data_IF_621112667173
#
_entry.id   IF_621112667173
#
_cell.length_a   1.000
_cell.length_b   1.000
_cell.length_c   1.000
_cell.angle_alpha   90.00
_cell.angle_beta   90.00
_cell.angle_gamma   90.00
#
_symmetry.space_group_name_H-M   'P 1'
#
loop_
_entity.id
_entity.type
_entity.pdbx_description
1 polymer ?
#
# COMPACT_ATOMS: atom_id res chain seq x y z
N UNK A 1 14.87 21.25 -0.59
CA UNK A 1 14.84 21.75 -1.68
C UNK A 1 15.18 21.12 -2.76
N UNK A 2 13.90 20.15 -3.49
CA UNK A 2 14.06 19.23 -4.71
C UNK A 2 13.46 20.21 -5.88
N UNK A 3 14.30 20.23 -6.66
CA UNK A 3 14.00 21.17 -7.87
C UNK A 3 13.20 20.14 -9.05
N UNK A 4 12.28 20.00 -8.41
CA UNK A 4 11.73 19.13 -9.66
C UNK A 4 11.46 19.67 -11.31
N UNK A 5 12.10 19.11 -12.24
CA UNK A 5 11.83 19.76 -13.60
C UNK A 5 10.34 20.26 -13.87
N UNK A 6 9.80 20.94 -13.97
CA UNK A 6 8.42 21.80 -13.92
C UNK A 6 8.18 21.49 -15.80
N UNK A 7 7.58 20.16 -16.31
CA UNK A 7 7.07 20.29 -17.22
C UNK A 7 5.87 21.23 -17.45
N UNK A 8 5.75 22.24 -19.15
CA UNK A 8 4.85 22.92 -18.86
C UNK A 8 3.91 22.33 -19.70
N UNK A 9 3.60 21.31 -20.17
CA UNK A 9 2.63 20.78 -20.53
C UNK A 9 2.27 18.66 -20.18
N UNK A 10 1.55 18.34 -20.18
CA UNK A 10 0.95 16.81 -19.88
C UNK A 10 1.83 16.14 -21.82
N UNK A 11 1.90 16.73 -22.38
CA UNK A 11 1.79 16.44 -24.04
C UNK A 11 3.81 16.02 -23.49
N UNK A 12 4.32 16.96 -22.85
CA UNK A 12 5.38 16.76 -22.35
C UNK A 12 5.97 16.42 -21.95
N UNK A 13 5.56 15.82 -20.35
CA UNK A 13 5.36 15.05 -19.27
C UNK A 13 5.55 13.25 -20.65
N UNK A 14 4.48 13.45 -21.23
CA UNK A 14 3.89 12.28 -22.27
C UNK A 14 5.23 11.89 -22.75
N UNK A 15 5.82 12.52 -23.63
CA UNK A 15 6.48 12.42 -24.89
C UNK A 15 8.18 12.46 -24.03
N UNK A 16 8.10 12.94 -22.70
CA UNK A 16 9.82 12.50 -21.83
C UNK A 16 9.49 11.04 -21.55
N UNK A 17 8.29 10.47 -21.04
CA UNK A 17 8.42 9.65 -20.52
C UNK A 17 8.16 7.93 -21.76
N UNK A 18 7.49 8.41 -22.68
CA UNK A 18 7.90 7.61 -24.16
C UNK A 18 9.27 7.65 -24.43
N UNK A 19 10.02 8.42 -24.35
CA UNK A 19 12.36 8.38 -24.50
C UNK A 19 12.18 7.81 -22.85
N UNK A 20 11.67 7.90 -22.16
CA UNK A 20 12.93 7.07 -20.84
C UNK A 20 12.30 5.78 -21.00
N UNK A 21 11.29 5.15 -21.07
CA UNK A 21 11.00 4.07 -21.17
C UNK A 21 11.36 3.56 -21.85
N UNK A 22 11.49 3.98 -23.59
CA UNK A 22 11.76 3.30 -24.57
C UNK A 22 13.65 2.57 -24.47
N UNK A 23 14.41 4.09 -24.09
CA UNK A 23 15.39 3.86 -23.54
C UNK A 23 15.69 2.92 -22.34
N UNK A 24 14.74 2.55 -21.27
CA UNK A 24 15.14 1.50 -20.92
C UNK A 24 14.79 -0.09 -21.04
N UNK A 25 14.19 -0.33 -21.98
CA UNK A 25 13.89 -1.21 -23.24
C UNK A 25 15.06 -1.86 -23.42
N UNK A 26 16.06 -0.84 -23.98
CA UNK A 26 17.73 -1.08 -24.55
C UNK A 26 18.26 -1.97 -23.70
N UNK A 27 18.54 -3.79 -24.85
CA UNK A 27 19.66 -4.11 -23.53
C UNK A 27 21.01 -3.38 -23.96
N UNK A 28 21.66 -2.99 -24.71
CA UNK A 28 23.24 -2.21 -24.74
C UNK A 28 22.72 -1.39 -23.49
N UNK A 29 22.32 -0.93 -23.19
CA UNK A 29 22.64 0.27 -21.65
C UNK A 29 22.98 -0.53 -20.35
N UNK A 30 24.27 0.96 -20.04
CA UNK A 30 25.37 0.82 -18.42
C UNK A 30 23.94 0.67 -17.17
N UNK A 31 24.50 0.27 -16.38
CA UNK A 31 23.94 0.02 -14.85
C UNK A 31 23.49 1.17 -14.34
N UNK A 32 24.42 2.15 -14.65
CA UNK A 32 24.26 3.35 -14.11
C UNK A 32 22.90 4.38 -15.09
N UNK A 33 22.87 4.72 -16.22
CA UNK A 33 21.99 4.74 -17.28
C UNK A 33 20.27 3.91 -16.57
N UNK A 34 20.70 3.04 -16.55
CA UNK A 34 19.05 1.89 -15.92
C UNK A 34 18.33 2.76 -14.84
N UNK A 35 19.71 2.95 -13.57
CA UNK A 35 19.06 3.55 -12.08
C UNK A 35 19.02 4.74 -12.82
N UNK A 36 19.62 5.64 -13.31
CA UNK A 36 18.90 7.18 -13.62
C UNK A 36 18.21 6.62 -14.12
N UNK A 37 17.26 6.09 -15.51
CA UNK A 37 16.21 6.45 -16.05
C UNK A 37 15.22 5.65 -15.17
N UNK A 38 14.98 4.86 -13.98
CA UNK A 38 14.48 4.23 -13.02
C UNK A 38 13.61 5.18 -12.60
N UNK A 39 14.44 6.35 -11.95
CA UNK A 39 14.00 7.58 -11.19
C UNK A 39 13.94 8.45 -12.09
N UNK A 40 13.89 8.80 -13.03
CA UNK A 40 13.26 9.33 -14.25
C UNK A 40 11.77 9.27 -14.30
N UNK A 41 11.51 8.11 -14.60
CA UNK A 41 10.10 7.25 -14.67
C UNK A 41 9.01 7.29 -13.51
N UNK A 42 9.79 7.58 -12.41
CA UNK A 42 8.63 7.84 -11.13
C UNK A 42 8.86 8.95 -10.97
N UNK A 43 9.51 9.95 -11.38
CA UNK A 43 9.19 11.05 -10.91
C UNK A 43 8.53 11.39 -12.05
N UNK A 44 8.39 11.42 -13.10
CA UNK A 44 7.27 11.73 -14.87
C UNK A 44 6.06 11.01 -13.73
N UNK A 45 6.05 9.99 -13.46
CA UNK A 45 5.05 9.00 -13.50
C UNK A 45 4.14 9.82 -11.96
N UNK A 46 4.89 10.14 -11.05
CA UNK A 46 4.49 10.72 -9.96
C UNK A 46 4.04 12.32 -10.12
N UNK A 47 4.54 12.98 -11.03
CA UNK A 47 4.04 14.45 -11.44
C UNK A 47 3.03 14.39 -12.63
N UNK A 48 2.91 13.27 -13.17
CA UNK A 48 1.08 13.08 -13.83
C UNK A 48 0.18 12.41 -12.92
N UNK A 49 0.41 11.45 -12.14
CA UNK A 49 -0.59 11.50 -10.99
C UNK A 49 -0.84 12.82 -10.32
N UNK A 50 0.16 13.67 -9.90
CA UNK A 50 -0.18 14.50 -8.96
C UNK A 50 -1.02 15.53 -9.77
N UNK A 51 -1.21 15.82 -11.14
CA UNK A 51 -1.78 16.61 -12.32
C UNK A 51 -3.31 16.15 -12.60
N UNK A 52 -3.01 14.68 -12.66
CA UNK A 52 -4.51 13.88 -12.84
C UNK A 52 -5.61 14.08 -11.44
N UNK A 53 -5.22 13.88 -10.30
CA UNK A 53 -5.82 14.59 -8.90
C UNK A 53 -6.32 16.21 -8.68
N UNK A 54 -4.89 16.69 -9.30
CA UNK A 54 -5.19 18.54 -9.07
C UNK A 54 -6.24 18.69 -9.75
N UNK A 55 -6.76 18.32 -11.10
CA UNK A 55 -7.39 18.69 -11.95
C UNK A 55 -8.88 17.54 -12.52
N UNK A 56 -9.30 17.18 -11.37
CA UNK A 56 -10.42 15.68 -11.49
C UNK A 56 -11.23 15.95 -12.69
N UNK A 57 -11.62 17.57 -13.27
CA UNK A 57 -12.86 17.46 -14.26
C UNK A 57 -11.86 17.33 -15.50
N UNK A 58 -10.74 17.66 -15.97
CA UNK A 58 -9.71 17.39 -16.96
C UNK A 58 -9.76 16.38 -17.34
N UNK A 59 -9.94 15.32 -16.36
CA UNK A 59 -9.07 13.90 -16.00
C UNK A 59 -10.52 13.29 -16.42
N UNK A 60 -11.60 13.30 -16.07
CA UNK A 60 -12.79 12.54 -15.88
C UNK A 60 -13.28 12.14 -14.49
N UNK A 61 -12.84 12.08 -13.84
CA UNK A 61 -12.85 11.73 -12.13
C UNK A 61 -13.65 12.32 -11.64
N UNK A 62 -14.30 13.85 -12.15
CA UNK A 62 -15.32 13.94 -11.01
C UNK A 62 -16.90 13.87 -11.36
N UNK A 63 -16.76 12.68 -12.18
CA UNK A 63 -18.07 12.06 -12.75
C UNK A 63 -17.89 10.61 -12.21
N UNK A 64 -16.97 10.38 -11.54
CA UNK A 64 -16.53 8.71 -10.82
C UNK A 64 -17.10 9.22 -9.22
N UNK A 65 -17.75 8.05 -8.63
CA UNK A 65 -18.06 8.35 -6.88
C UNK A 65 -17.05 8.40 -6.72
N UNK A 66 -16.91 8.89 -5.49
CA UNK A 66 -15.64 9.17 -4.53
C UNK A 66 -14.85 7.46 -4.18
N UNK A 67 -15.55 7.08 -3.70
CA UNK A 67 -14.98 5.15 -3.08
C UNK A 67 -14.09 5.10 -4.35
N UNK A 68 -14.36 5.05 -5.56
CA UNK A 68 -13.85 4.17 -6.91
C UNK A 68 -13.28 5.00 -7.62
N UNK A 69 -13.17 6.12 -7.33
CA UNK A 69 -11.80 7.46 -8.40
C UNK A 69 -10.36 6.78 -8.25
N UNK A 70 -10.03 6.56 -6.94
CA UNK A 70 -8.66 6.64 -6.80
C UNK A 70 -8.60 5.19 -7.16
N UNK A 71 -9.65 3.82 -7.61
CA UNK A 71 -9.01 2.55 -8.29
C UNK A 71 -9.36 2.56 -9.85
N UNK A 72 -10.12 3.51 -10.45
CA UNK A 72 -10.56 3.78 -11.09
C UNK A 72 -8.94 4.77 -12.18
N UNK A 73 -8.78 5.22 -11.57
CA UNK A 73 -7.42 6.85 -11.49
C UNK A 73 -6.45 5.48 -11.64
N UNK A 74 -5.95 4.76 -10.86
CA UNK A 74 -4.87 3.82 -10.57
C UNK A 74 -4.78 3.00 -11.84
N UNK A 75 -6.14 2.44 -11.99
CA UNK A 75 -5.68 0.65 -13.36
C UNK A 75 -5.81 2.21 -14.93
N UNK A 76 -5.94 3.01 -14.79
CA UNK A 76 -5.82 4.22 -15.88
C UNK A 76 -4.48 4.58 -16.47
N UNK A 77 -4.27 4.81 -14.93
CA UNK A 77 -2.67 5.59 -15.27
C UNK A 77 -1.79 4.06 -15.79
N UNK A 78 -1.93 2.71 -14.78
CA UNK A 78 -1.13 1.95 -15.15
C UNK A 78 -1.51 1.56 -16.82
N UNK A 79 -2.44 1.40 -17.08
CA UNK A 79 -2.90 1.31 -18.97
C UNK A 79 -1.90 2.43 -19.47
N UNK A 80 -2.19 3.62 -19.28
CA UNK A 80 -1.30 4.54 -19.79
C UNK A 80 0.04 4.37 -19.86
N UNK A 81 0.68 4.03 -18.61
CA UNK A 81 2.14 3.41 -18.98
C UNK A 81 2.25 2.14 -19.33
N UNK A 82 1.47 1.38 -19.80
CA UNK A 82 1.74 0.62 -20.74
C UNK A 82 1.57 0.66 -22.15
N UNK A 83 0.61 1.58 -22.53
CA UNK A 83 0.31 2.19 -23.53
C UNK A 83 1.37 3.32 -24.35
N UNK A 84 2.16 3.89 -23.20
CA UNK A 84 3.26 5.38 -23.61
C UNK A 84 3.80 4.81 -24.61
N UNK A 85 4.49 3.80 -24.72
CA UNK A 85 5.67 3.44 -25.44
C UNK A 85 4.76 3.22 -27.07
N UNK A 86 4.06 2.78 -27.15
CA UNK A 86 3.01 3.15 -28.51
C UNK A 86 2.08 4.17 -28.59
N UNK A 87 2.25 5.29 -28.18
CA UNK A 87 1.20 6.20 -27.86
C UNK A 87 1.29 6.91 -29.19
N UNK A 88 0.48 7.17 -30.09
CA UNK A 88 1.06 7.62 -31.14
C UNK A 88 0.57 9.40 -31.40
N UNK A 89 -0.11 10.14 -30.47
CA UNK A 89 -0.69 11.36 -30.31
C UNK A 89 -2.21 11.29 -30.93
N UNK A 90 -2.74 10.67 -31.70
CA UNK A 90 -3.94 10.65 -32.88
C UNK A 90 -4.94 11.78 -31.77
N UNK A 91 -4.77 11.46 -30.88
CA UNK A 91 -5.60 12.24 -29.81
C UNK A 91 -4.74 12.68 -29.04
N UNK A 92 -5.71 13.95 -27.91
CA UNK A 92 -4.95 14.49 -26.35
C UNK A 92 -5.01 13.39 -25.62
N UNK A 93 -3.47 13.63 -24.70
CA UNK A 93 -3.52 12.77 -23.78
C UNK A 93 -5.03 12.54 -22.48
N UNK A 94 -5.04 13.94 -22.34
CA UNK A 94 -6.11 14.23 -20.85
C UNK A 94 -7.82 13.37 -21.92
N UNK A 95 -7.77 13.70 -23.22
CA UNK A 95 -9.30 12.86 -23.62
C UNK A 95 -9.19 11.42 -23.79
N UNK A 96 -7.49 10.72 -24.19
CA UNK A 96 -7.26 9.12 -23.86
C UNK A 96 -8.00 8.81 -22.88
N UNK A 97 -7.22 9.50 -21.65
CA UNK A 97 -7.41 8.93 -19.88
C UNK A 97 -9.13 9.30 -19.60
N UNK A 98 -9.21 10.09 -19.96
CA UNK A 98 -10.69 10.38 -19.73
C UNK A 98 -11.67 9.05 -20.02
N UNK A 99 -11.18 8.78 -21.33
CA UNK A 99 -11.98 7.61 -21.98
C UNK A 99 -11.77 5.92 -21.15
N UNK A 100 -10.67 6.19 -20.52
CA UNK A 100 -9.78 4.94 -20.44
C UNK A 100 -10.58 4.45 -18.93
N UNK A 101 -10.72 6.09 -18.34
CA UNK A 101 -10.84 6.27 -16.52
C UNK A 101 -12.61 5.36 -16.95
N UNK A 102 -13.00 5.95 -17.69
CA UNK A 102 -14.50 5.39 -18.22
C UNK A 102 -14.81 4.02 -18.12
N UNK A 103 -13.74 3.51 -19.34
CA UNK A 103 -13.69 2.09 -19.18
C UNK A 103 -13.54 1.25 -18.18
N UNK A 104 -12.27 1.67 -17.21
CA UNK A 104 -12.35 1.24 -16.15
C UNK A 104 -13.10 1.12 -15.12
N UNK A 105 -13.88 2.12 -15.10
CA UNK A 105 -15.25 2.39 -13.61
C UNK A 105 -16.04 1.55 -14.44
N UNK A 106 -16.74 1.82 -15.91
CA UNK A 106 -17.64 0.82 -16.59
C UNK A 106 -17.50 -0.85 -16.01
N UNK A 107 -16.04 -1.12 -15.68
CA UNK A 107 -15.47 -2.42 -15.92
C UNK A 107 -15.69 -2.64 -14.01
N UNK A 108 -15.36 -2.15 -13.18
CA UNK A 108 -15.47 -1.81 -11.46
C UNK A 108 -16.82 -2.15 -11.44
N UNK A 109 -17.74 -1.02 -11.85
CA UNK A 109 -19.07 -1.16 -11.88
C UNK A 109 -19.93 -2.53 -12.58
N UNK A 110 -19.54 -3.13 -13.84
CA UNK A 110 -19.75 -4.22 -13.97
C UNK A 110 -19.37 -5.71 -12.41
N UNK A 111 -18.60 -5.40 -11.84
CA UNK A 111 -17.82 -6.56 -11.53
C UNK A 111 -19.08 -6.39 -9.97
N UNK A 112 -19.17 -4.71 -9.52
CA UNK A 112 -19.52 -4.49 -8.04
C UNK A 112 -21.44 -5.48 -8.28
N UNK A 113 -22.04 -4.94 -9.72
CA UNK A 113 -23.39 -5.01 -10.19
C UNK A 113 -23.43 -7.07 -9.75
N UNK A 114 -22.44 -7.83 -11.13
CA UNK A 114 -22.34 -9.16 -10.47
C UNK A 114 -22.03 -9.82 -8.96
N UNK A 115 -21.29 -9.38 -8.35
CA UNK A 115 -21.24 -9.36 -7.32
C UNK A 115 -22.40 -9.08 -6.38
N UNK A 116 -23.27 -8.59 -6.88
CA UNK A 116 -24.27 -8.01 -5.96
C UNK A 116 -25.61 -8.64 -6.38
N UNK A 117 -25.56 -9.31 -7.72
CA UNK A 117 -26.61 -10.37 -8.49
C UNK A 117 -26.73 -11.45 -8.10
N UNK A 118 -25.58 -11.99 -8.33
CA UNK A 118 -25.31 -13.40 -7.61
C UNK A 118 -25.95 -13.24 -6.27
N UNK A 119 -26.74 -14.38 -6.04
CA UNK A 119 -26.82 -14.68 -4.78
C UNK A 119 -25.70 -15.34 -4.23
N UNK A 120 -25.52 -14.23 -2.99
CA UNK A 120 -23.78 -15.27 -2.41
C UNK A 120 -24.51 -16.32 -2.38
N UNK A 121 -23.60 -17.50 -2.41
CA UNK A 121 -23.70 -18.88 -2.47
C UNK A 121 -23.48 -18.85 -1.34
N UNK A 122 -24.13 -18.90 0.24
CA UNK A 122 -23.79 -19.09 1.34
C UNK A 122 -22.24 -19.26 1.88
N UNK A 123 -21.33 -18.40 2.03
CA UNK A 123 -19.48 -18.89 2.27
C UNK A 123 -19.78 -19.31 2.79
N UNK A 124 -19.21 -20.89 2.16
CA UNK A 124 -19.45 -22.30 2.56
C UNK A 124 -18.68 -22.23 4.22
N UNK A 125 -19.31 -22.44 5.05
CA UNK A 125 -19.42 -21.26 6.59
C UNK A 125 -18.00 -21.42 6.90
N UNK A 126 -17.20 -20.51 6.73
CA UNK A 126 -16.07 -20.32 7.28
C UNK A 126 -16.22 -20.49 8.50
N UNK A 127 -15.98 -21.60 9.27
CA UNK A 127 -16.32 -22.04 10.28
C UNK A 127 -15.69 -20.59 11.09
N UNK A 128 -16.55 -20.07 11.26
CA UNK A 128 -16.02 -18.95 12.19
C UNK A 128 -14.84 -18.99 12.97
N UNK A 129 -13.87 -18.41 12.77
CA UNK A 129 -12.20 -18.70 13.36
C UNK A 129 -12.94 -18.33 14.24
N UNK A 130 -12.79 -19.45 14.99
CA UNK A 130 -13.00 -19.37 16.85
C UNK A 130 -11.59 -18.73 17.28
N UNK A 131 -11.46 -17.94 16.95
CA UNK A 131 -10.10 -17.04 17.83
C UNK A 131 -10.98 -17.07 19.26
N UNK A 132 -11.01 -18.02 19.57
CA UNK A 132 -11.73 -18.47 21.18
C UNK A 132 -10.09 -17.92 22.17
N UNK A 133 -9.93 -16.70 21.75
CA UNK A 133 -8.92 -15.90 22.84
C UNK A 133 -9.68 -14.35 22.50
N UNK A 134 -10.60 -14.46 23.70
CA UNK A 134 -11.27 -13.04 24.63
C UNK A 134 -9.54 -12.41 24.93
N UNK A 135 -9.58 -11.19 24.43
CA UNK A 135 -8.17 -10.75 24.46
C UNK A 135 -7.96 -10.47 26.10
N UNK A 136 -7.13 -10.66 26.88
CA UNK A 136 -6.25 -10.15 28.06
C UNK A 136 -7.01 -8.76 28.10
N UNK A 137 -7.66 -8.42 29.56
CA UNK A 137 -7.92 -7.40 29.98
C UNK A 137 -6.25 -6.60 30.25
N UNK A 138 -5.62 -7.27 30.95
CA UNK A 138 -4.40 -6.30 30.89
C UNK A 138 -3.60 -5.79 29.22
N UNK A 139 -4.02 -6.75 28.24
CA UNK A 139 -3.90 -6.49 26.75
C UNK A 139 -4.36 -5.69 26.17
N UNK A 140 -5.53 -5.43 26.63
CA UNK A 140 -6.77 -4.51 26.45
C UNK A 140 -6.22 -3.28 26.53
N UNK A 141 -6.10 -3.28 27.91
CA UNK A 141 -5.37 -2.01 28.74
C UNK A 141 -4.30 -1.16 27.71
N UNK A 142 -3.19 -2.36 27.79
CA UNK A 142 -2.03 -1.63 27.01
C UNK A 142 -2.07 -1.44 25.64
N UNK A 143 -2.79 -1.77 25.06
CA UNK A 143 -3.43 -1.30 23.36
C UNK A 143 -4.41 -0.88 23.31
N UNK A 144 -5.14 -0.28 24.07
CA UNK A 144 -6.09 0.90 24.26
C UNK A 144 -5.92 1.69 24.91
N UNK A 145 -4.30 1.99 25.69
CA UNK A 145 -4.28 3.21 26.44
C UNK A 145 -4.05 4.48 25.19
N UNK A 146 -4.73 5.48 25.09
CA UNK A 146 -4.80 6.65 24.41
C UNK A 146 -3.64 7.69 24.60
N UNK A 147 -3.08 7.46 26.34
CA UNK A 147 -1.49 8.39 26.26
C UNK A 147 -0.32 7.46 26.51
N UNK A 148 -0.24 6.50 26.05
CA UNK A 148 0.74 5.63 26.31
C UNK A 148 2.27 5.31 25.03
N UNK A 149 3.11 4.90 25.47
CA UNK A 149 4.00 4.89 24.61
C UNK A 149 3.77 3.58 23.30
N UNK A 150 2.78 2.69 23.55
CA UNK A 150 2.19 2.17 22.32
C UNK A 150 1.43 2.86 21.22
N UNK A 151 0.78 3.85 21.78
CA UNK A 151 0.16 5.18 21.01
C UNK A 151 1.46 5.82 19.83
N UNK A 152 2.03 5.47 20.54
CA UNK A 152 3.33 6.13 20.01
C UNK A 152 4.15 5.70 18.56
N UNK A 153 4.24 4.42 19.03
CA UNK A 153 4.56 3.64 18.71
C UNK A 153 3.81 3.35 17.09
N UNK A 154 2.44 2.89 17.10
CA UNK A 154 1.41 2.61 16.23
C UNK A 154 1.30 3.87 15.27
N UNK A 155 1.68 5.65 15.51
CA UNK A 155 1.62 6.12 14.99
C UNK A 155 2.74 6.35 13.80
N UNK A 156 4.25 6.05 14.63
CA UNK A 156 5.19 6.10 13.80
C UNK A 156 5.73 4.57 12.50
N UNK A 157 4.96 3.62 13.20
CA UNK A 157 5.38 2.08 12.50
C UNK A 157 3.87 1.42 12.67
N UNK A 158 3.11 1.86 11.72
CA UNK A 158 1.57 1.27 11.34
C UNK A 158 1.36 0.20 11.47
N UNK A 159 2.32 -0.79 9.98
CA UNK A 159 2.63 -1.94 9.79
C UNK A 159 3.24 -3.13 10.75
N UNK A 160 4.43 -2.52 11.62
CA UNK A 160 4.95 -3.47 12.80
C UNK A 160 3.86 -3.59 14.11
N UNK A 161 3.11 -2.34 14.34
CA UNK A 161 2.00 -2.31 15.56
C UNK A 161 0.52 -3.30 15.21
N UNK A 162 0.38 -3.25 14.01
CA UNK A 162 -0.89 -4.30 13.70
C UNK A 162 -0.01 -5.55 13.67
N UNK A 163 0.74 -5.90 13.23
CA UNK A 163 1.15 -7.39 13.29
C UNK A 163 1.89 -7.77 14.81
N UNK A 164 1.87 -7.07 15.77
CA UNK A 164 2.02 -7.32 16.92
C UNK A 164 0.61 -6.88 17.37
N UNK A 165 -0.01 -6.45 17.16
CA UNK A 165 -1.68 -6.58 17.54
C UNK A 165 -2.25 -7.51 17.30
N UNK A 166 -2.48 -7.91 16.24
CA UNK A 166 -2.98 -9.25 15.29
C UNK A 166 -2.02 -10.59 16.16
N UNK A 167 -0.86 -10.56 16.67
CA UNK A 167 -0.44 -11.70 17.46
C UNK A 167 -0.58 -11.81 19.21
N UNK A 168 -0.41 -10.46 19.47
CA UNK A 168 -0.49 -10.30 21.52
C UNK A 168 -1.84 -9.87 22.16
N UNK A 169 -2.72 -8.95 21.11
CA UNK A 169 -4.50 -8.86 21.27
C UNK A 169 -5.13 -9.75 20.90
N UNK A 170 -5.06 -9.74 19.76
CA UNK A 170 -6.05 -11.10 18.94
C UNK A 170 -5.82 -12.82 19.10
N UNK A 171 -4.36 -12.60 19.57
CA UNK A 171 -3.71 -14.14 19.85
C UNK A 171 -3.59 -14.97 18.86
N UNK A 172 -4.04 -14.55 17.41
CA UNK A 172 -3.97 -14.76 16.01
C UNK A 172 -2.78 -15.71 15.61
N UNK A 173 -3.08 -16.94 15.09
CA UNK A 173 -2.21 -18.11 15.19
C UNK A 173 -1.11 -16.92 13.49
N UNK A 174 -0.23 -17.76 13.47
CA UNK A 174 1.03 -17.25 12.55
C UNK A 174 0.78 -17.62 11.18
N UNK A 175 -0.36 -18.51 10.96
CA UNK A 175 -1.05 -18.96 9.93
C UNK A 175 -2.33 -18.08 9.36
N UNK A 176 -2.94 -17.82 10.53
CA UNK A 176 -3.98 -16.66 10.16
C UNK A 176 -3.46 -15.39 9.94
N UNK A 177 -2.12 -14.93 10.31
CA UNK A 177 -1.35 -13.81 10.05
C UNK A 177 -0.83 -13.81 8.37
N UNK A 178 -0.52 -14.96 8.31
CA UNK A 178 -0.13 -15.22 6.47
C UNK A 178 -1.24 -14.88 5.97
N UNK A 179 -2.11 -14.91 6.13
CA UNK A 179 -3.55 -15.10 5.49
C UNK A 179 -3.79 -13.60 5.35
N UNK A 180 -3.83 -12.44 6.81
CA UNK A 180 -4.52 -11.27 6.99
C UNK A 180 -3.02 -10.44 6.60
N UNK A 181 -1.84 -10.97 5.91
CA UNK A 181 -1.07 -9.96 6.38
C UNK A 181 -0.35 -10.43 4.75
N UNK A 182 -1.08 -10.90 3.84
CA UNK A 182 -0.80 -11.49 2.92
C UNK A 182 0.80 -11.64 2.47
N UNK A 183 1.10 -12.69 3.36
CA UNK A 183 2.76 -13.48 4.27
C UNK A 183 2.71 -14.50 3.24
N UNK A 184 3.75 -14.56 2.50
CA UNK A 184 4.59 -15.69 1.25
C UNK A 184 4.24 -17.22 2.42
N UNK A 185 4.88 -17.20 3.48
CA UNK A 185 4.97 -17.76 4.83
C UNK A 185 4.71 -17.79 6.33
N UNK A 186 4.65 -18.64 7.14
CA UNK A 186 4.26 -18.55 8.51
C UNK A 186 6.03 -18.09 8.81
N UNK A 187 7.25 -18.12 8.24
CA UNK A 187 8.63 -17.94 8.32
C UNK A 187 8.68 -16.32 8.39
N UNK A 188 8.21 -15.85 6.94
CA UNK A 188 8.11 -14.46 7.05
C UNK A 188 7.27 -13.71 8.08
N UNK A 189 6.46 -14.26 8.62
CA UNK A 189 5.61 -14.01 9.74
C UNK A 189 6.26 -13.81 11.43
N UNK A 190 7.07 -14.87 11.49
CA UNK A 190 7.77 -15.16 12.87
C UNK A 190 8.96 -13.95 12.46
N UNK A 191 9.77 -13.35 11.45
CA UNK A 191 10.69 -12.70 11.00
C UNK A 191 9.93 -11.40 10.79
N UNK A 192 8.91 -11.13 10.79
CA UNK A 192 8.17 -9.47 10.48
C UNK A 192 7.82 -9.19 12.16
N UNK A 193 7.23 -10.44 13.11
CA UNK A 193 7.24 -10.35 14.68
C UNK A 193 8.19 -10.10 15.04
N UNK A 194 9.65 -10.67 14.90
CA UNK A 194 11.00 -10.33 15.57
C UNK A 194 11.46 -8.90 15.68
N UNK A 195 11.36 -8.56 14.03
CA UNK A 195 11.34 -7.28 13.71
C UNK A 195 10.23 -6.11 14.10
N UNK A 196 9.39 -6.10 14.20
CA UNK A 196 8.70 -5.47 14.63
C UNK A 196 8.55 -5.16 16.49
N UNK A 197 8.93 -6.46 17.31
CA UNK A 197 9.81 -6.63 18.66
C UNK A 197 10.70 -5.32 18.68
N UNK A 198 12.06 -6.03 18.22
CA UNK A 198 13.23 -5.55 18.31
C UNK A 198 12.94 -3.70 18.04
N UNK A 199 12.30 -3.21 17.00
CA UNK A 199 12.08 -1.74 16.96
C UNK A 199 11.01 -1.44 17.84
N UNK A 200 9.78 -1.92 18.32
CA UNK A 200 9.63 -1.66 19.50
C UNK A 200 10.68 -1.65 20.82
N UNK A 201 11.50 -2.65 21.12
CA UNK A 201 11.95 -2.11 22.24
C UNK A 201 12.68 -0.94 21.80
N UNK A 202 13.57 -0.53 20.75
CA UNK A 202 14.33 0.78 20.47
C UNK A 202 13.46 1.77 20.42
N UNK A 203 12.20 1.83 19.99
CA UNK A 203 11.25 2.73 19.92
C UNK A 203 11.23 3.37 21.64
N UNK A 204 10.57 2.47 22.43
CA UNK A 204 11.18 2.48 24.05
C UNK A 204 12.44 3.06 24.64
N UNK A 205 13.45 2.79 24.21
CA UNK A 205 14.70 2.75 24.87
C UNK A 205 14.78 4.34 24.33
N UNK A 206 14.37 5.07 23.03
CA UNK A 206 14.26 6.27 22.23
C UNK A 206 13.37 6.95 23.50
N UNK A 207 12.17 6.34 23.63
CA UNK A 207 11.38 7.36 24.10
C UNK A 207 11.58 7.65 25.93
N UNK A 208 12.75 7.41 26.11
CA UNK A 208 13.23 7.34 27.48
C UNK A 208 13.00 6.66 28.76
N UNK A 209 12.66 5.29 28.15
CA UNK A 209 12.04 4.07 28.99
C UNK A 209 13.44 4.08 29.78
N UNK A 210 13.73 3.62 31.22
CA UNK A 210 14.51 2.88 31.52
C UNK A 210 14.88 1.14 31.10
N UNK A 211 16.12 0.85 31.22
CA UNK A 211 16.14 -0.65 30.76
C UNK A 211 15.16 -1.24 31.39
N UNK A 212 14.70 -1.47 32.65
CA UNK A 212 14.00 -1.98 33.48
C UNK A 212 12.79 -2.07 33.07
N UNK A 213 12.06 -0.80 32.72
CA UNK A 213 10.49 -0.73 32.15
C UNK A 213 10.78 -0.86 31.00
N UNK A 214 11.63 -0.81 30.17
CA UNK A 214 11.92 -1.60 28.70
C UNK A 214 11.36 -2.68 28.71
N UNK A 215 11.79 -3.69 29.39
CA UNK A 215 12.18 -4.90 29.75
C UNK A 215 10.77 -5.39 30.28
N UNK A 216 9.89 -4.50 31.11
CA UNK A 216 8.89 -5.43 31.72
C UNK A 216 7.89 -5.02 30.65
N UNK A 217 7.91 -3.96 29.95
CA UNK A 217 6.88 -3.94 28.82
C UNK A 217 7.51 -4.93 27.71
N UNK A 218 8.36 -5.48 27.50
CA UNK A 218 8.80 -6.49 26.23
C UNK A 218 8.20 -7.70 26.67
N UNK A 219 8.10 -8.08 27.96
CA UNK A 219 7.49 -9.30 28.65
C UNK A 219 6.30 -9.66 27.91
N UNK A 220 5.42 -8.74 27.91
CA UNK A 220 3.80 -8.87 26.97
C UNK A 220 3.34 -9.29 25.61
N UNK A 221 5.37 -9.33 25.08
CA UNK A 221 5.35 -9.75 23.70
C UNK A 221 5.94 -11.29 23.62
N UNK A 222 6.28 -12.03 25.02
CA UNK A 222 6.24 -13.05 24.96
C UNK A 222 7.66 -13.85 24.36
N UNK A 223 8.54 -14.70 24.42
CA UNK A 223 9.48 -15.31 23.72
C UNK A 223 8.49 -16.31 22.83
N UNK A 224 8.58 -16.16 21.68
CA UNK A 224 7.91 -17.58 21.38
C UNK A 224 8.99 -18.52 21.06
N UNK A 225 8.72 -20.08 21.47
CA UNK A 225 9.72 -21.05 21.56
C UNK A 225 10.19 -21.18 19.83
N UNK A 226 11.28 -21.02 19.82
CA UNK A 226 11.69 -21.52 18.30
C UNK A 226 11.34 -23.31 18.07
N UNK A 227 10.59 -23.15 17.08
CA UNK A 227 10.03 -24.57 16.15
C UNK A 227 9.99 -24.38 14.66
#
# INVERSE_FOLDING_TARGET
MTTNPNYHSDSELIKRLQIVLRDATDPFHDRLRAEGNQREVRNLTAELAERIYAEPDKWGLSTIPEGLRDDAASDALLALLVEVPEFRARQPVADWYVAKVEECYQRLWAISQRQAAEPRAPEPAVAPIESAATPDAEALEFFGATDGIWQGFEKQFPRDAFALRLRYLLKSSPEEMAVMLDAANTRAITMRLNRAKDRFRTFCEQSGLGRRETADVMVRFGEEPEG
#
